data_IF_219722138138
#
_entry.id   IF_219722138138
#
_cell.length_a   1.000
_cell.length_b   1.000
_cell.length_c   1.000
_cell.angle_alpha   90.00
_cell.angle_beta   90.00
_cell.angle_gamma   90.00
#
_symmetry.space_group_name_H-M   'P 1'
#
loop_
_entity.id
_entity.type
_entity.pdbx_description
1 polymer ?
#
# COMPACT_ATOMS: atom_id res chain seq x y z
N UNK A 1 -14.06 11.36 4.89
CA UNK A 1 -14.48 9.81 6.53
C UNK A 1 -15.14 8.71 5.90
N UNK A 2 -14.99 8.53 4.02
CA UNK A 2 -15.82 7.76 3.54
C UNK A 2 -14.96 6.28 2.79
N UNK A 3 -13.82 6.32 2.73
CA UNK A 3 -12.97 5.75 2.68
C UNK A 3 -12.14 4.15 3.27
N UNK A 4 -12.96 3.00 3.67
CA UNK A 4 -13.02 1.91 4.41
C UNK A 4 -11.36 1.38 4.64
N UNK A 5 -10.76 0.98 3.01
CA UNK A 5 -9.54 0.61 3.13
C UNK A 5 -9.03 1.11 1.95
N UNK A 6 -7.41 0.82 1.96
CA UNK A 6 -6.69 0.88 0.80
C UNK A 6 -6.15 -0.58 0.25
N UNK A 7 -6.22 -0.86 -0.48
CA UNK A 7 -5.46 -2.80 -0.89
C UNK A 7 -4.76 -2.33 -2.10
N UNK A 8 -3.24 -2.57 -1.64
CA UNK A 8 -2.60 -2.68 -2.67
C UNK A 8 -1.67 -3.84 -3.46
N UNK A 9 -2.02 -3.80 -4.70
CA UNK A 9 -1.42 -5.40 -5.46
C UNK A 9 -0.38 -5.95 -5.32
N UNK A 10 0.68 -4.60 -5.24
CA UNK A 10 2.33 -5.01 -5.77
C UNK A 10 3.18 -3.69 -5.62
N UNK A 11 4.15 -3.98 -5.34
CA UNK A 11 4.63 -2.67 -4.30
C UNK A 11 5.58 -1.49 -5.67
N UNK A 12 5.02 -1.68 -6.87
CA UNK A 12 5.50 -1.17 -7.65
C UNK A 12 5.18 0.38 -7.84
N UNK A 13 5.90 1.56 -7.86
CA UNK A 13 5.50 3.25 -7.71
C UNK A 13 4.26 3.40 -8.60
N UNK A 14 4.11 2.71 -9.76
CA UNK A 14 2.77 3.21 -10.53
C UNK A 14 0.95 2.57 -9.30
N UNK A 15 1.28 1.70 -9.16
CA UNK A 15 0.22 1.07 -8.20
C UNK A 15 0.45 1.63 -6.52
N UNK A 16 1.53 1.61 -6.09
CA UNK A 16 1.24 2.21 -4.44
C UNK A 16 2.03 3.82 -4.18
N UNK A 17 3.24 4.30 -5.32
CA UNK A 17 3.35 5.91 -5.09
C UNK A 17 3.11 6.82 -4.76
N UNK A 18 1.52 7.07 -4.58
CA UNK A 18 0.34 7.90 -3.87
C UNK A 18 -0.23 7.59 -2.81
N UNK A 19 0.55 6.48 -2.59
CA UNK A 19 -0.53 6.00 -0.57
C UNK A 19 -0.43 6.98 0.18
N UNK A 20 0.87 6.81 0.27
CA UNK A 20 1.37 8.33 1.13
C UNK A 20 0.82 9.77 1.15
N UNK A 21 0.55 10.04 0.06
CA UNK A 21 -0.44 11.16 -0.69
C UNK A 21 -1.62 10.98 0.62
N UNK A 22 -2.40 9.94 0.16
CA UNK A 22 -3.66 10.07 0.90
C UNK A 22 -3.69 10.09 2.56
N UNK A 23 -2.51 9.53 3.11
CA UNK A 23 -1.80 10.05 4.64
C UNK A 23 -1.91 11.58 4.84
N UNK A 24 -1.07 11.82 3.72
CA UNK A 24 -0.87 12.86 3.85
C UNK A 24 -2.00 14.56 3.64
N UNK A 25 -3.01 13.90 3.21
CA UNK A 25 -4.61 14.34 3.01
C UNK A 25 -5.26 14.40 3.88
N UNK A 26 -4.90 12.94 5.01
CA UNK A 26 -5.70 12.91 6.38
C UNK A 26 -6.78 11.34 6.12
N UNK A 27 -6.59 10.52 5.38
CA UNK A 27 -6.67 9.02 5.21
C UNK A 27 -6.34 8.08 6.68
N UNK A 28 -7.18 8.04 7.38
CA UNK A 28 -6.47 7.31 8.19
C UNK A 28 -7.06 5.60 8.59
N UNK A 29 -7.65 4.70 7.21
CA UNK A 29 -7.67 3.72 7.64
C UNK A 29 -6.66 3.29 7.52
N UNK A 30 -7.12 1.37 7.19
CA UNK A 30 -6.09 0.48 7.19
C UNK A 30 -5.54 0.26 5.28
N UNK A 31 -4.66 -0.16 5.11
CA UNK A 31 -4.07 -0.46 3.82
C UNK A 31 -3.79 -1.69 3.73
N UNK A 32 -3.83 -2.59 2.94
CA UNK A 32 -3.86 -4.78 2.76
C UNK A 32 -3.05 -4.65 1.72
N UNK A 33 -2.15 -4.98 1.93
CA UNK A 33 -1.03 -6.20 0.97
C UNK A 33 -0.76 -7.09 1.54
N UNK A 34 0.43 -8.24 0.55
CA UNK A 34 1.45 -9.16 1.17
C UNK A 34 2.25 -8.27 1.90
N UNK A 35 2.52 -9.02 3.17
CA UNK A 35 4.19 -8.91 3.62
C UNK A 35 5.34 -8.42 3.05
N UNK A 36 5.89 -9.13 1.68
CA UNK A 36 6.24 -8.54 1.02
C UNK A 36 6.41 -7.20 0.20
N UNK A 37 5.21 -7.16 -0.12
CA UNK A 37 4.60 -5.51 -0.79
C UNK A 37 5.06 -4.63 0.23
N UNK A 38 4.33 -4.97 1.49
CA UNK A 38 4.75 -3.81 2.24
C UNK A 38 6.03 -3.37 2.49
N UNK A 39 6.93 -4.57 2.31
CA UNK A 39 8.38 -4.06 2.49
C UNK A 39 9.34 -3.34 1.21
N UNK A 40 8.79 -4.00 0.45
CA UNK A 40 9.52 -3.44 -1.16
C UNK A 40 9.01 -2.30 -1.29
N UNK A 41 7.38 -1.77 -1.19
CA UNK A 41 6.98 -0.78 -1.08
C UNK A 41 7.43 0.59 -0.28
N UNK A 42 7.48 0.07 1.04
CA UNK A 42 8.16 1.01 2.03
C UNK A 42 9.44 1.46 1.40
N UNK A 43 10.42 0.39 0.96
CA UNK A 43 11.68 0.71 0.01
C UNK A 43 11.75 2.12 -0.96
N UNK A 44 10.72 1.48 -1.53
CA UNK A 44 10.70 2.16 -3.33
C UNK A 44 10.24 3.70 -2.93
N UNK A 45 9.41 3.58 -2.11
CA UNK A 45 8.80 5.43 -1.32
C UNK A 45 10.01 6.27 -0.65
N UNK A 46 10.72 5.21 -0.04
CA UNK A 46 11.89 6.10 0.06
C UNK A 46 12.68 6.49 -0.58
N UNK A 47 13.09 5.63 -1.64
CA UNK A 47 13.78 5.73 -2.94
C UNK A 47 13.63 6.76 -3.71
N UNK A 48 12.47 7.07 -3.92
CA UNK A 48 11.76 7.86 -4.48
C UNK A 48 11.56 9.27 -4.55
N UNK A 49 11.55 9.51 -2.94
CA UNK A 49 11.56 10.83 -1.92
C UNK A 49 13.21 11.10 -2.54
N UNK A 50 14.36 10.09 -1.86
CA UNK A 50 15.52 10.73 -2.48
C UNK A 50 15.89 11.58 -3.76
N UNK A 51 15.42 10.31 -5.01
CA UNK A 51 15.54 10.79 -6.28
C UNK A 51 15.19 11.81 -6.81
N UNK A 52 13.54 12.09 -5.94
CA UNK A 52 13.35 13.62 -6.70
C UNK A 52 13.81 14.59 -5.81
N UNK A 53 14.25 14.41 -4.37
CA UNK A 53 14.82 15.75 -4.13
C UNK A 53 16.25 15.96 -4.50
N UNK A 54 16.59 14.82 -5.12
CA UNK A 54 18.27 14.84 -6.07
C UNK A 54 18.07 15.72 -7.18
N UNK A 55 16.89 15.61 -7.89
CA UNK A 55 16.60 16.44 -8.83
C UNK A 55 15.74 17.92 -8.64
N UNK A 56 16.28 18.29 -7.75
CA UNK A 56 16.10 20.25 -6.95
C UNK A 56 14.35 19.68 -7.27
N UNK A 57 13.56 19.06 -7.06
CA UNK A 57 12.28 18.84 -7.07
C UNK A 57 11.71 18.90 -5.53
N UNK A 58 10.47 18.99 -5.51
CA UNK A 58 9.63 18.38 -4.15
C UNK A 58 8.70 17.27 -4.25
N UNK A 59 9.60 16.50 -2.98
CA UNK A 59 8.66 15.02 -3.25
C UNK A 59 6.99 15.41 -2.89
N UNK A 60 6.53 14.77 -2.92
CA UNK A 60 4.94 14.54 -2.56
C UNK A 60 4.66 14.99 -1.26
N UNK A 61 5.47 13.56 -0.84
CA UNK A 61 4.90 13.17 0.73
C UNK A 61 6.37 13.32 1.12
N UNK A 62 7.10 13.32 2.28
CA UNK A 62 8.03 12.82 2.88
C UNK A 62 8.15 11.44 3.83
N UNK A 63 9.08 11.20 4.30
CA UNK A 63 9.56 10.06 5.54
C UNK A 63 8.40 9.65 6.46
N UNK A 64 8.07 10.66 7.34
CA UNK A 64 7.20 10.55 8.15
C UNK A 64 5.51 10.32 7.88
N UNK A 65 5.36 10.34 6.18
CA UNK A 65 3.87 9.76 5.69
C UNK A 65 4.16 8.48 5.38
N UNK A 66 5.76 7.86 4.95
CA UNK A 66 5.97 6.35 4.90
C UNK A 66 5.59 5.78 6.15
N UNK A 67 6.59 6.35 7.02
CA UNK A 67 6.28 5.74 8.54
C UNK A 67 4.49 5.53 9.25
N UNK A 68 3.66 6.29 8.57
CA UNK A 68 2.48 6.10 8.96
C UNK A 68 1.83 5.07 7.97
N UNK A 69 2.17 5.09 6.49
CA UNK A 69 2.32 3.82 5.81
C UNK A 69 2.17 2.62 6.38
N UNK A 70 3.44 2.43 6.73
CA UNK A 70 3.91 1.49 7.11
C UNK A 70 3.30 0.79 8.91
N UNK A 71 2.54 1.47 9.85
CA UNK A 71 1.90 1.51 10.97
C UNK A 71 0.53 1.41 10.74
N UNK A 72 0.29 1.80 9.10
CA UNK A 72 -1.57 1.31 8.95
C UNK A 72 -1.56 0.11 8.12
N UNK A 73 -0.37 -0.05 7.79
CA UNK A 73 -0.03 -1.31 6.93
C UNK A 73 -0.55 -3.16 7.58
N UNK A 74 -1.94 -3.45 7.25
CA UNK A 74 -1.78 -5.11 7.50
C UNK A 74 -1.57 -5.82 6.64
N UNK A 75 -0.77 -6.73 6.79
CA UNK A 75 -0.49 -7.70 5.48
C UNK A 75 -1.31 -9.30 6.11
N UNK A 76 -1.82 -9.32 4.25
CA UNK A 76 -1.99 -10.49 4.33
C UNK A 76 -1.52 -11.94 3.91
N UNK A 77 -1.93 -12.68 4.06
CA UNK A 77 -1.31 -14.07 3.44
C UNK A 77 -2.23 -14.65 2.21
N UNK A 78 -1.57 -14.95 1.31
CA UNK A 78 -2.73 -15.43 0.14
C UNK A 78 -3.41 -16.41 0.92
N UNK A 79 -4.47 -17.01 0.04
CA UNK A 79 -5.60 -17.48 0.68
C UNK A 79 -6.36 -17.29 1.73
N UNK A 80 -6.11 -16.11 2.59
CA UNK A 80 -6.82 -16.09 3.69
C UNK A 80 -7.46 -15.00 3.16
N UNK A 81 -8.94 -15.27 3.69
CA UNK A 81 -10.12 -14.44 3.67
C UNK A 81 -10.23 -13.18 4.74
N UNK A 82 -10.56 -12.45 4.32
CA UNK A 82 -10.42 -11.49 5.31
C UNK A 82 -11.54 -10.14 5.37
N UNK A 83 -12.31 -9.96 6.55
CA UNK A 83 -13.64 -8.79 6.67
C UNK A 83 -12.75 -7.52 6.23
N UNK A 84 -12.93 -6.78 5.33
CA UNK A 84 -12.56 -5.39 5.10
C UNK A 84 -13.27 -4.08 5.32
N UNK A 85 -14.54 -4.91 5.26
CA UNK A 85 -16.11 -3.99 5.36
C UNK A 85 -16.83 -4.77 6.03
N UNK A 86 -18.06 -4.19 6.72
CA UNK A 86 -19.11 -5.25 6.96
C UNK A 86 -19.65 -6.19 6.26
N UNK A 87 -19.40 -5.48 4.83
CA UNK A 87 -19.91 -5.90 3.21
C UNK A 87 -19.46 -6.37 2.63
N UNK A 88 -17.68 -6.66 2.67
CA UNK A 88 -16.96 -6.92 1.95
C UNK A 88 -15.72 -7.78 2.86
N UNK A 89 -15.14 -9.11 1.68
CA UNK A 89 -14.40 -9.72 1.95
C UNK A 89 -12.92 -9.75 1.06
N UNK A 90 -11.88 -9.43 1.37
CA UNK A 90 -10.93 -9.77 0.57
C UNK A 90 -10.10 -10.94 0.83
N UNK A 91 -9.69 -11.65 -0.28
CA UNK A 91 -8.85 -12.68 -0.42
C UNK A 91 -7.71 -12.16 -1.17
N UNK A 92 -6.41 -12.47 -1.33
CA UNK A 92 -5.52 -12.11 -2.35
C UNK A 92 -4.32 -13.21 -3.12
N UNK A 93 -4.69 -13.71 -3.93
CA UNK A 93 -3.90 -14.63 -4.96
C UNK A 93 -2.58 -14.22 -5.36
N UNK A 94 -1.43 -14.94 -5.15
CA UNK A 94 -0.44 -14.59 -6.10
C UNK A 94 -0.58 -14.51 -7.47
N UNK A 95 -0.25 -13.69 -8.24
CA UNK A 95 -0.50 -12.59 -9.08
C UNK A 95 1.35 -13.57 -10.32
N UNK A 96 2.30 -13.77 -9.77
CA UNK A 96 3.24 -14.15 -10.30
C UNK A 96 3.75 -12.93 -10.97
N UNK A 97 3.88 -11.83 -10.71
CA UNK A 97 4.60 -10.56 -11.40
C UNK A 97 5.66 -10.16 -10.99
N UNK A 98 5.52 -9.78 -9.73
CA UNK A 98 6.99 -9.67 -8.97
C UNK A 98 6.37 -9.76 -7.22
N UNK A 99 7.83 -10.13 -6.14
CA UNK A 99 7.77 -10.83 -4.88
C UNK A 99 6.36 -10.25 -4.05
N UNK A 100 5.75 -11.01 -3.86
CA UNK A 100 4.34 -10.93 -2.82
C UNK A 100 3.46 -10.02 -4.00
N UNK A 101 3.43 -10.04 -5.23
CA UNK A 101 2.10 -9.57 -6.33
C UNK A 101 1.24 -10.33 -6.02
N UNK A 102 0.13 -9.68 -6.37
CA UNK A 102 -1.63 -10.22 -5.83
C UNK A 102 -2.85 -10.08 -6.68
N UNK A 103 -3.20 -10.99 -6.99
CA UNK A 103 -4.68 -10.59 -7.70
C UNK A 103 -5.81 -10.61 -6.18
N UNK A 104 -6.21 -9.88 -6.30
CA UNK A 104 -7.51 -9.10 -5.09
C UNK A 104 -8.74 -9.73 -5.61
N UNK A 105 -9.15 -10.75 -4.96
CA UNK A 105 -10.60 -11.28 -4.58
C UNK A 105 -11.22 -10.18 -4.27
N UNK A 106 -12.64 -10.09 -4.23
CA UNK A 106 -13.46 -8.85 -3.67
C UNK A 106 -14.76 -9.91 -3.46
N UNK A 107 -15.38 -10.54 -2.25
CA UNK A 107 -16.68 -11.20 -1.70
C UNK A 107 -17.38 -9.99 -1.36
N UNK A 108 -18.72 -9.62 -2.15
CA UNK A 108 -19.78 -9.28 -1.55
C UNK A 108 -20.86 -9.94 -0.64
#
# INVERSE_FOLDING_TARGET
DSLDAVVVTHAHLDHCGLVPVLLKYGYKGPIYCTAPTRDLMTLMLLDAIKVVNAEARKALYDSAHVRDLVTRTIPLRWGETTDIAPDIRLTLHNAGHILGSSICHFHL
#
